data_IF_168015060056
#
_entry.id   IF_168015060056
#
_cell.length_a   1.000
_cell.length_b   1.000
_cell.length_c   1.000
_cell.angle_alpha   90.00
_cell.angle_beta   90.00
_cell.angle_gamma   90.00
#
_symmetry.space_group_name_H-M   'P 1'
#
loop_
_entity.id
_entity.type
_entity.pdbx_description
1 polymer ?
#
# COMPACT_ATOMS: atom_id res chain seq x y z
N UNK A 1 -18.64 23.43 -1.23
CA UNK A 1 -17.35 23.82 -2.58
C UNK A 1 -16.73 23.32 -3.23
N UNK A 2 -16.61 21.80 -3.11
CA UNK A 2 -16.04 20.61 -3.62
C UNK A 2 -16.67 19.71 -4.84
N UNK A 3 -17.72 20.21 -5.05
CA UNK A 3 -19.00 19.27 -5.40
C UNK A 3 -19.11 18.97 -6.78
N UNK A 4 -18.87 20.99 -7.20
CA UNK A 4 -19.38 20.76 -9.09
C UNK A 4 -17.91 20.04 -9.78
N UNK A 5 -16.75 19.88 -9.50
CA UNK A 5 -15.64 19.33 -10.18
C UNK A 5 -16.08 17.62 -10.39
N UNK A 6 -16.35 17.22 -8.84
CA UNK A 6 -17.07 15.70 -8.47
C UNK A 6 -17.85 15.34 -9.46
N UNK A 7 -19.43 16.18 -9.45
CA UNK A 7 -20.49 15.49 -10.28
C UNK A 7 -20.04 15.54 -11.94
N UNK A 8 -19.42 16.68 -12.17
CA UNK A 8 -18.64 16.86 -13.63
C UNK A 8 -17.82 15.27 -14.17
N UNK A 9 -17.09 14.74 -12.90
CA UNK A 9 -16.36 13.76 -13.09
C UNK A 9 -17.44 12.74 -13.40
N UNK A 10 -18.39 12.59 -12.40
CA UNK A 10 -19.27 11.64 -12.83
C UNK A 10 -19.84 11.60 -14.00
N UNK A 11 -20.59 12.85 -14.38
CA UNK A 11 -21.12 12.76 -15.82
C UNK A 11 -20.65 12.56 -16.90
N UNK A 12 -19.27 12.91 -16.90
CA UNK A 12 -18.28 12.06 -18.35
C UNK A 12 -18.18 10.79 -18.26
N UNK A 13 -18.09 9.96 -16.92
CA UNK A 13 -17.77 9.03 -16.89
C UNK A 13 -19.15 8.35 -17.65
N UNK A 14 -20.44 8.65 -17.19
CA UNK A 14 -21.59 8.32 -17.24
C UNK A 14 -21.61 7.69 -18.69
N UNK A 15 -21.71 9.08 -19.25
CA UNK A 15 -21.68 9.90 -20.54
C UNK A 15 -20.89 9.17 -21.55
N UNK A 16 -20.07 8.60 -21.35
CA UNK A 16 -18.80 8.01 -22.18
C UNK A 16 -18.80 6.41 -22.48
N UNK A 17 -19.36 6.04 -21.01
CA UNK A 17 -19.62 4.68 -21.21
C UNK A 17 -20.69 3.74 -21.89
N UNK A 18 -20.05 3.77 -22.89
CA UNK A 18 -20.38 2.77 -24.69
C UNK A 18 -21.22 1.21 -24.48
N UNK A 19 -20.91 0.53 -22.75
CA UNK A 19 -21.49 -0.74 -22.86
C UNK A 19 -21.95 -1.11 -21.66
N UNK A 20 -20.71 -0.58 -20.45
CA UNK A 20 -21.12 -0.74 -19.38
C UNK A 20 -20.02 -0.11 -18.46
N UNK A 21 -20.93 0.40 -17.21
CA UNK A 21 -20.49 1.07 -16.30
C UNK A 21 -20.00 0.57 -15.17
N UNK A 22 -18.88 0.67 -14.73
CA UNK A 22 -18.89 0.41 -12.52
C UNK A 22 -17.84 1.05 -12.65
N UNK A 23 -19.03 1.40 -11.02
CA UNK A 23 -18.44 2.41 -10.16
C UNK A 23 -17.57 1.82 -8.54
N UNK A 24 -16.50 2.61 -8.47
CA UNK A 24 -16.01 1.53 -6.98
C UNK A 24 -16.17 2.63 -6.18
N UNK A 25 -17.21 2.84 -5.15
CA UNK A 25 -16.87 3.77 -3.95
C UNK A 25 -16.30 3.63 -2.35
N UNK A 26 -16.05 4.73 -1.60
CA UNK A 26 -16.67 3.58 -0.18
C UNK A 26 -18.41 3.57 -0.13
N UNK A 27 -18.70 2.83 0.83
CA UNK A 27 -20.20 3.30 1.55
C UNK A 27 -20.57 4.60 1.65
N UNK A 28 -22.11 5.13 1.23
CA UNK A 28 -22.70 6.07 1.29
C UNK A 28 -21.31 7.36 0.30
N UNK A 29 -20.41 7.20 0.15
CA UNK A 29 -19.48 8.27 -1.03
C UNK A 29 -19.61 8.29 -2.06
N UNK A 30 -21.01 7.90 -2.95
CA UNK A 30 -21.08 7.92 -4.44
C UNK A 30 -22.59 8.96 -4.61
N UNK A 31 -22.60 9.77 -4.69
CA UNK A 31 -23.59 11.06 -5.06
C UNK A 31 -23.84 11.33 -3.31
N UNK A 32 -23.74 11.44 -2.82
CA UNK A 32 -24.43 11.43 -1.29
C UNK A 32 -25.17 12.69 -0.81
N UNK A 33 -25.16 13.67 -1.93
CA UNK A 33 -26.17 14.61 -1.79
C UNK A 33 -27.70 14.48 -2.68
N UNK A 34 -26.82 13.42 -4.04
CA UNK A 34 -28.18 13.54 -4.92
C UNK A 34 -29.76 13.41 -4.80
N UNK A 35 -30.38 13.44 -3.99
CA UNK A 35 -31.62 13.11 -3.64
C UNK A 35 -32.15 13.75 -5.44
N UNK A 36 -31.69 12.93 -6.70
CA UNK A 36 -31.94 13.59 -7.64
C UNK A 36 -33.70 12.94 -8.04
N UNK A 37 -34.60 14.12 -7.42
CA UNK A 37 -35.91 14.18 -7.42
C UNK A 37 -36.46 13.51 -9.31
N UNK A 38 -37.17 12.96 -9.11
CA UNK A 38 -37.63 11.97 -10.72
C UNK A 38 -36.56 11.50 -11.25
N UNK A 39 -35.38 11.16 -10.50
CA UNK A 39 -34.86 9.27 -10.90
C UNK A 39 -35.22 8.36 -9.66
N UNK A 40 -35.65 7.09 -10.54
CA UNK A 40 -35.50 6.08 -9.56
C UNK A 40 -34.24 5.54 -8.98
N UNK A 41 -33.57 6.07 -7.81
CA UNK A 41 -32.71 5.52 -7.55
C UNK A 41 -32.41 3.97 -7.07
N UNK A 42 -32.56 3.10 -7.51
CA UNK A 42 -32.73 1.78 -7.19
C UNK A 42 -31.37 1.10 -6.13
N UNK A 43 -31.15 1.42 -5.14
CA UNK A 43 -30.09 0.82 -4.29
C UNK A 43 -29.90 -0.42 -3.79
N UNK A 44 -29.64 -1.18 -4.85
CA UNK A 44 -29.41 -2.55 -4.65
C UNK A 44 -28.96 -3.16 -3.99
N UNK A 45 -28.94 -3.36 -2.54
CA UNK A 45 -27.77 -3.96 -1.81
C UNK A 45 -28.32 -5.21 -1.43
N UNK A 46 -28.17 -6.18 -2.60
CA UNK A 46 -28.98 -7.96 -2.53
C UNK A 46 -27.51 -8.59 -1.58
N UNK A 47 -26.23 -7.76 -1.51
CA UNK A 47 -25.11 -8.48 -1.34
C UNK A 47 -24.99 -8.87 0.27
N UNK A 48 -25.67 -9.53 0.58
CA UNK A 48 -25.64 -10.01 2.15
C UNK A 48 -24.76 -11.16 2.69
N UNK A 49 -23.82 -11.41 2.06
CA UNK A 49 -22.72 -12.26 1.85
C UNK A 49 -21.18 -11.82 2.56
N UNK A 50 -21.74 -12.76 3.58
CA UNK A 50 -20.49 -12.00 4.79
C UNK A 50 -19.04 -12.87 3.90
N UNK A 51 -18.29 -11.84 2.81
CA UNK A 51 -17.11 -12.47 2.40
C UNK A 51 -15.62 -13.00 3.47
N UNK A 52 -15.65 -14.56 3.40
CA UNK A 52 -14.67 -14.66 4.20
C UNK A 52 -13.28 -13.33 4.22
N UNK A 53 -12.56 -13.20 5.17
CA UNK A 53 -11.50 -12.58 5.39
C UNK A 53 -10.24 -12.85 4.05
N UNK A 54 -9.81 -12.22 3.54
CA UNK A 54 -8.98 -12.53 2.45
C UNK A 54 -7.95 -13.56 2.80
N UNK A 55 -7.78 -14.23 2.29
CA UNK A 55 -5.97 -15.33 2.50
C UNK A 55 -5.02 -14.86 2.69
N UNK A 56 -4.95 -13.72 1.49
CA UNK A 56 -3.18 -12.94 1.41
C UNK A 56 -3.74 -11.72 1.17
N UNK A 57 -3.01 -10.72 2.29
CA UNK A 57 -3.12 -9.30 1.97
C UNK A 57 -1.77 -8.91 1.88
N UNK A 58 -1.51 -8.01 0.77
CA UNK A 58 -0.74 -6.93 0.31
C UNK A 58 -0.50 -5.88 0.93
N UNK A 59 0.19 -5.38 1.61
CA UNK A 59 0.87 -4.05 2.08
C UNK A 59 2.39 -3.43 1.34
N UNK A 60 1.74 -2.36 0.62
CA UNK A 60 2.90 -1.71 -0.12
C UNK A 60 3.26 -0.56 0.89
N UNK A 61 4.24 -0.84 1.55
CA UNK A 61 5.13 0.80 2.37
C UNK A 61 5.67 1.84 1.44
N UNK A 62 5.40 2.81 1.28
CA UNK A 62 5.91 3.86 1.11
C UNK A 62 6.78 5.04 1.77
N UNK A 63 6.95 6.09 1.76
CA UNK A 63 7.70 6.58 2.62
C UNK A 63 7.56 6.48 4.24
N UNK A 64 6.26 6.67 3.95
CA UNK A 64 5.84 6.99 5.75
C UNK A 64 6.21 5.52 6.18
N UNK A 65 6.12 4.62 5.79
CA UNK A 65 6.16 3.41 6.04
C UNK A 65 7.17 2.84 6.99
N UNK A 66 8.28 3.67 6.64
CA UNK A 66 10.07 3.23 7.01
C UNK A 66 10.63 4.49 7.43
N UNK A 67 11.92 4.13 8.13
CA UNK A 67 12.72 4.92 8.35
C UNK A 67 13.76 5.49 8.08
N UNK A 68 13.42 6.58 7.54
CA UNK A 68 14.14 7.02 6.02
C UNK A 68 16.05 7.05 6.50
N UNK A 69 15.75 7.74 7.43
CA UNK A 69 17.49 7.86 7.67
C UNK A 69 18.13 6.80 8.11
N UNK A 70 17.84 5.47 8.23
CA UNK A 70 18.45 4.38 7.98
C UNK A 70 19.16 3.91 6.87
N UNK A 71 18.66 4.50 5.55
CA UNK A 71 19.49 4.22 4.22
C UNK A 71 20.59 4.86 4.20
N UNK A 72 20.37 6.12 4.79
CA UNK A 72 22.20 7.33 4.52
C UNK A 72 23.23 6.66 5.04
N UNK A 73 23.23 5.62 6.15
CA UNK A 73 24.83 4.94 6.35
C UNK A 73 24.68 3.59 5.62
N UNK A 74 23.83 3.27 5.15
CA UNK A 74 24.10 1.69 4.18
C UNK A 74 24.19 2.01 2.72
N UNK A 75 24.10 2.64 1.93
CA UNK A 75 24.22 3.33 0.55
C UNK A 75 25.31 2.22 0.12
N UNK A 76 26.35 1.58 0.13
CA UNK A 76 26.90 0.67 -0.12
C UNK A 76 26.09 -0.57 -0.16
N UNK A 77 25.43 -0.88 0.81
CA UNK A 77 24.20 -2.01 1.12
C UNK A 77 23.17 -1.90 0.00
N UNK A 78 22.76 -0.95 -0.30
CA UNK A 78 21.23 -0.49 -0.99
C UNK A 78 21.26 -0.46 -2.16
N UNK A 79 23.08 0.12 -2.78
CA UNK A 79 23.28 -0.12 -4.26
C UNK A 79 23.38 -1.01 -4.95
N UNK A 80 23.41 -2.71 -3.69
CA UNK A 80 23.32 -3.82 -5.01
C UNK A 80 21.98 -4.29 -4.94
N UNK A 81 21.34 -3.62 -3.85
CA UNK A 81 19.87 -4.04 -4.27
C UNK A 81 19.21 -3.69 -6.10
N UNK A 82 18.34 -4.76 -6.27
CA UNK A 82 17.06 -4.56 -6.99
C UNK A 82 15.80 -4.70 -6.80
N UNK A 83 14.96 -4.20 -7.84
CA UNK A 83 13.73 -4.64 -7.88
C UNK A 83 13.18 -5.77 -8.00
N UNK A 84 12.11 -6.51 -7.23
CA UNK A 84 11.76 -8.08 -6.98
C UNK A 84 12.54 -8.63 -5.85
N UNK A 85 13.75 -8.29 -5.63
CA UNK A 85 14.54 -8.74 -4.94
C UNK A 85 13.89 -9.01 -3.58
N UNK A 86 13.89 -10.51 -3.07
CA UNK A 86 13.59 -10.75 -2.02
C UNK A 86 14.09 -10.34 -0.87
N UNK A 87 13.65 -9.78 0.16
CA UNK A 87 13.86 -9.86 1.59
C UNK A 87 13.31 -10.94 2.73
N UNK A 88 13.81 -10.73 3.99
CA UNK A 88 13.76 -11.36 4.84
C UNK A 88 13.34 -10.65 5.63
N UNK A 89 11.90 -10.74 6.13
CA UNK A 89 11.40 -10.21 7.36
C UNK A 89 12.19 -10.56 8.68
N UNK A 90 12.12 -10.23 9.85
CA UNK A 90 12.15 -10.50 10.77
C UNK A 90 12.58 -9.01 11.85
N UNK A 91 11.61 -9.52 13.15
CA UNK A 91 11.27 -8.19 14.11
C UNK A 91 10.51 -6.93 13.62
N UNK A 92 11.17 -5.86 13.53
CA UNK A 92 10.45 -4.47 12.65
C UNK A 92 12.24 -4.33 11.28
N UNK A 93 12.23 -4.96 11.12
CA UNK A 93 13.39 -4.79 9.73
C UNK A 93 13.56 -6.25 8.94
N UNK A 94 13.81 -5.38 7.69
CA UNK A 94 14.16 -6.31 6.50
C UNK A 94 15.62 -6.49 6.43
N UNK A 95 15.75 -7.71 6.10
CA UNK A 95 17.21 -8.39 5.86
C UNK A 95 17.19 -8.86 3.99
N UNK A 96 18.69 -8.56 3.73
CA UNK A 96 18.65 -9.49 2.14
C UNK A 96 20.58 -10.40 2.77
N UNK A 97 20.27 -11.13 2.05
CA UNK A 97 21.57 -12.16 1.95
C UNK A 97 22.41 -11.35 1.26
N UNK A 98 23.56 -11.69 1.53
CA UNK A 98 24.99 -11.05 0.83
C UNK A 98 25.73 -11.74 0.28
N UNK A 99 26.58 -11.29 -0.45
CA UNK A 99 27.47 -12.46 -1.45
C UNK A 99 28.45 -13.15 -0.24
N UNK A 100 28.47 -12.74 1.01
CA UNK A 100 29.72 -13.74 1.78
C UNK A 100 28.51 -14.56 2.68
N UNK A 101 27.45 -14.50 1.99
CA UNK A 101 26.24 -15.81 2.65
C UNK A 101 25.72 -15.41 3.99
N UNK A 102 26.06 -14.48 4.63
CA UNK A 102 25.63 -13.47 5.76
C UNK A 102 23.79 -12.85 5.34
N UNK A 103 23.44 -12.26 6.45
CA UNK A 103 22.52 -11.34 5.95
C UNK A 103 22.45 -9.83 6.72
N UNK A 104 22.33 -9.36 5.57
CA UNK A 104 22.59 -7.58 6.58
C UNK A 104 21.06 -7.09 5.94
N UNK A 105 20.80 -6.08 7.20
CA UNK A 105 19.74 -5.22 7.42
C UNK A 105 19.97 -4.24 6.45
N UNK A 106 18.35 -4.01 5.59
CA UNK A 106 18.69 -3.10 4.49
C UNK A 106 17.57 -1.84 4.45
N UNK A 107 16.07 -2.32 5.48
CA UNK A 107 15.25 -1.77 5.68
C UNK A 107 14.00 -1.56 7.58
N UNK A 108 14.32 -0.12 7.74
CA UNK A 108 13.54 -0.53 9.25
C UNK A 108 11.97 0.16 9.03
N UNK A 109 11.11 -0.59 9.58
CA UNK A 109 9.58 -0.02 9.91
C UNK A 109 9.59 1.10 11.05
N UNK A 110 9.12 2.08 10.01
CA UNK A 110 8.26 3.36 10.94
C UNK A 110 7.46 2.77 12.11
N UNK A 111 7.44 3.80 12.69
CA UNK A 111 6.52 3.50 14.20
C UNK A 111 4.79 3.27 13.97
N UNK A 112 4.21 4.16 12.72
CA UNK A 112 3.47 3.44 12.31
C UNK A 112 2.93 2.29 11.36
N UNK A 113 3.96 2.12 10.55
CA UNK A 113 4.04 0.96 10.25
C UNK A 113 4.05 -0.50 10.84
N UNK A 114 4.81 -0.28 11.72
CA UNK A 114 4.56 -1.25 13.10
C UNK A 114 3.31 -1.61 14.12
N UNK A 115 2.59 -0.13 13.76
CA UNK A 115 1.13 -0.78 14.19
C UNK A 115 0.20 -1.34 13.20
N UNK A 116 0.35 -0.69 12.20
CA UNK A 116 -0.15 -1.32 10.91
C UNK A 116 -0.41 -2.98 10.89
N UNK A 117 1.33 -3.09 11.17
CA UNK A 117 1.48 -4.75 10.93
C UNK A 117 0.95 -5.69 11.82
N UNK A 118 1.32 -4.74 13.34
CA UNK A 118 0.72 -5.11 14.50
C UNK A 118 -0.70 -5.83 14.53
N UNK A 119 -1.45 -4.89 13.91
CA UNK A 119 -2.76 -5.06 13.57
C UNK A 119 -2.93 -6.29 12.45
N UNK A 120 -2.52 -6.00 11.36
CA UNK A 120 -2.54 -7.22 10.89
C UNK A 120 -2.59 -8.72 11.42
N UNK A 121 -1.03 -8.52 12.20
CA UNK A 121 -0.72 -9.84 12.39
C UNK A 121 -1.80 -10.27 14.12
N UNK A 122 -2.81 -9.70 14.43
CA UNK A 122 -3.37 -9.60 15.17
C UNK A 122 -4.72 -10.26 14.72
N UNK A 123 -5.19 -9.65 13.67
CA UNK A 123 -6.00 -10.32 12.35
C UNK A 123 -6.39 -12.15 12.46
N UNK A 124 -4.86 -12.87 12.26
CA UNK A 124 -4.62 -13.81 12.27
C UNK A 124 -3.76 -14.01 11.28
N UNK A 125 -3.07 -13.44 11.23
CA UNK A 125 -2.20 -13.36 9.89
C UNK A 125 -0.57 -13.47 9.98
N UNK A 126 0.08 -14.26 9.21
CA UNK A 126 1.68 -13.96 9.15
C UNK A 126 2.40 -13.40 7.89
N UNK A 127 3.18 -12.67 8.11
CA UNK A 127 4.28 -12.31 7.31
C UNK A 127 4.75 -13.60 6.41
N UNK A 128 4.40 -13.86 5.22
CA UNK A 128 4.89 -14.63 4.95
C UNK A 128 6.51 -14.71 3.38
N UNK A 129 6.05 -13.22 2.94
CA UNK A 129 7.03 -12.90 2.07
C UNK A 129 7.19 -11.07 2.00
N UNK A 130 8.50 -11.05 1.25
CA UNK A 130 8.84 -9.39 1.82
C UNK A 130 9.55 -9.07 0.13
N UNK A 131 9.35 -8.29 -0.18
CA UNK A 131 10.59 -7.79 -1.63
C UNK A 131 10.96 -6.58 -1.84
N UNK A 132 12.02 -6.23 -2.12
CA UNK A 132 12.14 -4.75 -3.32
C UNK A 132 10.91 -4.67 -3.88
N UNK A 133 10.07 -3.67 -4.15
CA UNK A 133 9.17 -2.98 -4.96
C UNK A 133 9.64 -2.27 -5.99
N UNK A 134 10.58 -1.10 -5.56
CA UNK A 134 10.88 -0.20 -6.03
C UNK A 134 12.35 0.43 -5.21
N UNK A 135 13.27 0.86 -6.02
CA UNK A 135 14.41 1.71 -5.74
C UNK A 135 13.91 3.37 -6.09
N UNK A 136 14.02 4.45 -5.08
CA UNK A 136 13.73 5.69 -5.58
C UNK A 136 15.23 6.58 -5.06
N UNK A 137 15.55 7.79 -5.44
CA UNK A 137 16.45 8.51 -4.44
C UNK A 137 15.47 9.36 -4.02
N UNK A 138 15.66 9.81 -2.54
CA UNK A 138 15.17 10.35 -1.94
C UNK A 138 16.09 11.56 -0.91
N UNK A 139 15.65 12.24 -1.01
CA UNK A 139 15.96 13.86 -0.21
C UNK A 139 15.74 14.24 1.13
N UNK A 140 16.57 14.35 2.05
CA UNK A 140 15.95 14.63 3.33
C UNK A 140 15.99 16.34 3.27
N UNK A 141 15.26 16.63 3.75
CA UNK A 141 14.79 18.53 3.82
C UNK A 141 15.73 19.29 4.25
N UNK A 142 16.33 18.60 4.71
CA UNK A 142 17.99 19.55 5.48
C UNK A 142 19.43 18.73 4.73
N UNK A 143 19.54 18.28 3.62
CA UNK A 143 20.43 17.88 2.89
C UNK A 143 20.36 17.79 1.40
N UNK A 144 21.69 18.33 0.87
CA UNK A 144 22.05 18.36 -0.58
C UNK A 144 22.13 16.81 -0.89
N UNK A 145 22.50 16.20 -0.25
CA UNK A 145 22.67 14.68 -0.76
C UNK A 145 21.28 13.50 -1.01
N UNK A 146 21.24 13.15 -2.16
CA UNK A 146 20.26 12.01 -2.69
C UNK A 146 20.94 10.76 -2.28
N UNK A 147 19.53 10.05 -1.14
CA UNK A 147 19.66 8.77 -0.45
C UNK A 147 19.30 8.11 -1.29
N UNK A 148 19.80 6.81 -2.12
CA UNK A 148 18.38 5.49 -2.33
C UNK A 148 18.00 4.71 -1.79
N UNK A 149 16.80 4.88 -1.68
CA UNK A 149 16.04 3.83 -0.67
C UNK A 149 15.45 3.29 -1.21
N UNK A 150 15.63 1.78 -0.67
CA UNK A 150 13.95 0.86 -1.38
C UNK A 150 12.51 1.07 -0.50
N UNK A 151 11.56 1.28 -1.42
CA UNK A 151 10.31 0.84 -0.51
C UNK A 151 9.62 -0.65 -1.10
N UNK A 152 9.05 -1.48 -0.11
CA UNK A 152 9.20 -2.63 0.01
C UNK A 152 7.64 -2.95 -0.44
N UNK A 153 7.26 -4.35 -0.70
CA UNK A 153 5.92 -4.91 -0.42
C UNK A 153 6.16 -6.06 0.57
N UNK A 154 5.27 -6.16 1.49
CA UNK A 154 5.05 -7.38 2.73
C UNK A 154 4.05 -7.71 2.40
N UNK A 155 3.75 -9.37 2.24
CA UNK A 155 2.76 -10.12 1.68
C UNK A 155 2.31 -11.02 3.23
N UNK A 156 0.90 -10.91 3.51
CA UNK A 156 0.79 -11.67 4.82
C UNK A 156 -0.61 -13.16 4.14
N UNK A 157 0.27 -14.10 4.32
CA UNK A 157 -1.14 -15.04 4.37
C UNK A 157 -1.70 -15.13 5.92
N UNK A 158 -2.96 -15.68 6.08
CA UNK A 158 -3.75 -16.23 7.32
C UNK A 158 -3.26 -17.10 7.57
N UNK A 159 -3.15 -17.38 8.72
CA UNK A 159 -2.78 -18.46 9.67
C UNK A 159 -3.93 -19.72 9.54
N UNK A 160 -3.60 -20.66 9.04
CA UNK A 160 -4.72 -21.76 9.07
C UNK A 160 -4.87 -22.55 10.69
#
# INVERSE_FOLDING_TARGET
>A
MEEEPYLREVFVGITRAKTRLRIHHGPGAFLPHAQLAGLAFVECSDETRLWPPAEVLQMSLGHDGLFLDYFISRQRLIEKLHSGQKLIPRDFELFCRTEGGGEASVARFSKKAREDIASILAGGYVMSEASVRVMVYWRKKDSDADTLILLPDLVFRRRE
#
